data_IF_015401386546
#
_entry.id   IF_015401386546
#
_cell.length_a   1.000
_cell.length_b   1.000
_cell.length_c   1.000
_cell.angle_alpha   90.00
_cell.angle_beta   90.00
_cell.angle_gamma   90.00
#
_symmetry.space_group_name_H-M   'P 1'
#
loop_
_entity.id
_entity.type
_entity.pdbx_description
1 polymer ?
#
# COMPACT_ATOMS: atom_id res chain seq x y z
N UNK A 1 -8.76 2.09 36.28
CA UNK A 1 -10.17 2.81 35.93
C UNK A 1 -11.45 1.41 35.68
N UNK A 2 -11.92 0.50 36.55
CA UNK A 2 -13.25 -0.60 36.27
C UNK A 2 -13.69 0.07 35.90
N UNK A 3 -14.14 -0.68 34.31
CA UNK A 3 -15.61 0.48 34.08
C UNK A 3 -16.73 0.16 34.79
N UNK A 4 -17.86 1.05 34.86
CA UNK A 4 -19.47 0.51 35.20
C UNK A 4 -20.09 -0.18 34.46
N UNK A 5 -20.17 -1.61 34.66
CA UNK A 5 -21.02 -2.16 33.49
C UNK A 5 -22.46 -1.59 33.71
N UNK A 6 -23.35 -1.22 32.52
CA UNK A 6 -24.66 -0.90 32.46
C UNK A 6 -25.65 -2.08 32.27
N UNK A 7 -26.48 -1.81 32.66
CA UNK A 7 -27.69 -3.14 32.25
C UNK A 7 -27.97 -2.84 30.47
N UNK A 8 -27.67 -4.70 30.00
CA UNK A 8 -27.20 -5.01 28.72
C UNK A 8 -25.97 -5.44 28.58
N UNK A 9 -24.84 -4.44 29.36
CA UNK A 9 -23.38 -5.12 28.98
C UNK A 9 -23.14 -6.48 29.16
N UNK A 10 -22.27 -7.19 28.81
CA UNK A 10 -21.79 -8.63 28.43
C UNK A 10 -20.45 -8.65 29.23
N UNK A 11 -20.41 -9.37 30.13
CA UNK A 11 -19.08 -9.73 30.71
C UNK A 11 -18.43 -11.24 30.37
N UNK A 12 -17.23 -10.63 30.17
CA UNK A 12 -16.24 -11.83 29.23
C UNK A 12 -15.17 -12.08 30.20
N UNK A 13 -15.00 -13.87 30.91
CA UNK A 13 -14.02 -13.73 31.73
C UNK A 13 -12.55 -14.26 30.66
N UNK A 14 -11.65 -13.09 30.91
CA UNK A 14 -10.37 -13.05 30.05
C UNK A 14 -9.20 -13.82 31.22
N UNK A 15 -9.03 -14.26 31.85
CA UNK A 15 -8.52 -14.68 33.50
C UNK A 15 -7.19 -15.22 32.69
N UNK A 16 -6.16 -15.16 32.46
CA UNK A 16 -4.84 -16.25 32.24
C UNK A 16 -4.84 -15.87 30.67
N UNK A 17 -5.93 -14.73 30.12
CA UNK A 17 -5.50 -14.43 28.66
C UNK A 17 -4.74 -12.84 28.76
N UNK A 18 -4.41 -12.08 27.66
CA UNK A 18 -4.00 -10.60 26.65
C UNK A 18 -5.17 -9.95 26.79
N UNK A 19 -5.40 -8.88 27.23
CA UNK A 19 -6.37 -8.34 26.58
C UNK A 19 -5.46 -7.03 25.95
N UNK A 20 -5.35 -7.02 24.46
CA UNK A 20 -4.69 -5.82 23.75
C UNK A 20 -5.76 -4.88 22.90
N UNK A 21 -5.25 -3.92 22.27
CA UNK A 21 -5.54 -3.38 21.13
C UNK A 21 -5.93 -4.53 20.19
N UNK A 22 -6.83 -4.28 18.91
CA UNK A 22 -6.62 -4.70 17.87
C UNK A 22 -5.20 -4.24 17.03
N UNK A 23 -4.37 -5.57 16.28
CA UNK A 23 -2.90 -5.49 15.78
C UNK A 23 -3.56 -4.41 14.26
N UNK A 24 -2.60 -3.64 13.91
CA UNK A 24 -2.70 -2.58 12.52
C UNK A 24 -1.37 -3.58 12.09
N UNK A 25 -2.28 -3.95 10.79
CA UNK A 25 -1.06 -4.55 9.96
C UNK A 25 -0.86 -2.98 8.51
N UNK A 26 0.11 -2.76 8.99
CA UNK A 26 0.51 -1.42 8.25
C UNK A 26 1.15 -1.99 7.03
N UNK A 27 1.24 -3.30 6.22
CA UNK A 27 1.20 -3.23 4.74
C UNK A 27 0.52 -4.71 4.58
N UNK A 28 -0.64 -4.17 3.90
CA UNK A 28 -1.44 -5.10 3.17
C UNK A 28 -1.69 -4.82 1.77
N UNK A 29 -1.75 -5.97 1.31
CA UNK A 29 -2.50 -5.74 -0.48
C UNK A 29 -4.15 -6.73 -0.52
N UNK A 30 -4.74 -6.51 0.81
CA UNK A 30 -5.96 -6.96 0.98
C UNK A 30 -6.81 -6.46 0.10
N UNK A 31 -6.92 -5.18 -0.79
CA UNK A 31 -7.48 -3.95 -1.33
C UNK A 31 -8.49 -5.03 -2.29
N UNK A 32 -7.95 -6.14 -2.87
CA UNK A 32 -8.70 -6.80 -3.90
C UNK A 32 -9.86 -7.75 -3.22
N UNK A 33 -8.60 -8.58 -2.56
CA UNK A 33 -9.10 -10.03 -1.64
C UNK A 33 -10.57 -9.52 -1.34
N UNK A 34 -10.37 -8.49 -0.29
CA UNK A 34 -11.57 -8.45 0.64
C UNK A 34 -12.63 -8.01 0.19
N UNK A 35 -13.10 -8.10 -1.34
CA UNK A 35 -14.61 -8.23 -2.23
C UNK A 35 -14.89 -9.16 -2.08
N UNK A 36 -13.67 -10.38 -2.32
CA UNK A 36 -14.27 -11.74 -2.62
C UNK A 36 -14.22 -12.82 -0.60
N UNK A 37 -13.26 -12.39 -0.51
CA UNK A 37 -13.09 -12.98 1.71
C UNK A 37 -13.50 -11.63 2.41
N UNK A 38 -14.38 -11.08 2.26
CA UNK A 38 -15.28 -10.17 2.80
C UNK A 38 -14.79 -10.56 4.86
N UNK A 39 -15.10 -11.42 5.00
CA UNK A 39 -15.08 -11.68 6.61
C UNK A 39 -13.12 -11.67 7.18
N UNK A 40 -12.74 -11.22 6.73
CA UNK A 40 -11.10 -10.89 6.18
C UNK A 40 -10.24 -12.21 7.40
N UNK A 41 -11.40 -13.65 7.66
CA UNK A 41 -10.84 -14.45 8.82
C UNK A 41 -9.42 -14.48 8.92
N UNK A 42 -8.48 -14.63 8.11
CA UNK A 42 -7.24 -15.22 7.55
C UNK A 42 -6.18 -14.02 8.41
N UNK A 43 -6.85 -12.61 8.90
CA UNK A 43 -6.48 -11.63 9.27
C UNK A 43 -7.02 -11.44 10.61
N UNK A 44 -8.03 -11.66 10.70
CA UNK A 44 -9.04 -11.73 12.36
C UNK A 44 -8.73 -12.78 13.23
N UNK A 45 -7.96 -14.21 12.33
CA UNK A 45 -7.80 -15.30 13.63
C UNK A 45 -6.24 -15.13 13.69
N UNK A 46 -5.77 -13.72 13.42
CA UNK A 46 -4.24 -13.19 14.15
C UNK A 46 -4.17 -12.25 14.77
N UNK A 47 -5.67 -11.97 15.15
CA UNK A 47 -5.90 -10.61 15.75
C UNK A 47 -5.89 -9.20 15.25
N UNK A 48 -5.69 -9.49 13.89
CA UNK A 48 -5.46 -8.36 13.01
C UNK A 48 -7.15 -7.05 12.66
N UNK A 49 -6.97 -6.27 13.17
CA UNK A 49 -8.58 -5.39 13.31
C UNK A 49 -8.16 -4.62 12.11
N UNK A 50 -7.20 -3.99 10.99
CA UNK A 50 -6.91 -2.70 10.32
C UNK A 50 -6.11 -3.07 9.69
N UNK A 51 -6.52 -2.91 8.51
CA UNK A 51 -5.10 -2.85 6.91
C UNK A 51 -4.78 -1.30 6.43
N UNK A 52 -3.55 -1.52 6.62
CA UNK A 52 -3.30 -0.27 5.40
C UNK A 52 -3.01 -0.76 4.42
N UNK A 53 -3.85 -0.35 3.32
CA UNK A 53 -4.04 -1.24 2.13
C UNK A 53 -3.87 0.27 0.84
N UNK A 54 -3.30 -0.30 -0.14
CA UNK A 54 -2.64 0.23 -1.56
C UNK A 54 -1.49 0.34 -1.31
N UNK A 55 -0.71 -0.60 -1.02
CA UNK A 55 1.07 -0.65 -0.62
C UNK A 55 1.52 -0.95 -2.24
N UNK A 56 2.70 -0.72 -2.26
CA UNK A 56 3.90 -1.22 -3.15
C UNK A 56 3.66 -0.76 -4.47
N UNK A 57 2.48 0.80 -4.65
CA UNK A 57 2.58 1.72 -6.05
C UNK A 57 1.52 0.80 -6.49
N UNK A 58 0.08 0.28 -5.80
CA UNK A 58 -0.44 -1.05 -6.44
C UNK A 58 -1.89 -0.39 -5.37
N UNK A 59 -2.92 0.00 -6.21
CA UNK A 59 -4.37 0.00 -5.76
C UNK A 59 -5.32 -0.10 -6.57
N UNK A 60 -6.88 -0.66 -6.05
CA UNK A 60 -7.72 -1.09 -7.27
C UNK A 60 -8.67 0.16 -7.39
N UNK A 61 -8.00 1.27 -7.12
CA UNK A 61 -8.44 2.58 -7.14
C UNK A 61 -7.90 3.77 -7.31
N UNK A 62 -8.32 5.00 -8.25
CA UNK A 62 -7.48 5.55 -8.35
C UNK A 62 -7.09 5.74 -9.60
N UNK A 63 -8.16 5.71 -11.09
CA UNK A 63 -7.82 5.67 -12.67
C UNK A 63 -8.12 6.78 -13.39
N UNK A 64 -7.68 7.41 -13.87
CA UNK A 64 -8.08 8.10 -14.76
C UNK A 64 -9.53 7.23 -15.84
N UNK A 65 -10.33 8.50 -16.28
CA UNK A 65 -11.71 8.47 -16.80
C UNK A 65 -11.35 7.40 -17.69
N UNK A 66 -10.17 7.89 -18.42
CA UNK A 66 -9.88 7.29 -20.19
C UNK A 66 -9.61 5.65 -19.78
N UNK A 67 -8.97 5.40 -18.86
CA UNK A 67 -8.44 3.89 -18.78
C UNK A 67 -9.27 3.22 -17.86
N UNK A 68 -10.43 3.52 -17.34
CA UNK A 68 -11.30 2.69 -16.97
C UNK A 68 -11.52 1.23 -17.21
N UNK A 69 -11.57 1.48 -18.45
CA UNK A 69 -11.95 0.22 -19.75
C UNK A 69 -10.98 -0.86 -19.87
N UNK A 70 -10.00 -0.59 -19.59
CA UNK A 70 -8.46 -1.11 -19.81
C UNK A 70 -8.44 -2.29 -18.70
N UNK A 71 -8.63 -1.29 -17.32
CA UNK A 71 -8.93 -1.76 -16.38
C UNK A 71 -9.69 -2.88 -15.99
N UNK A 72 -10.98 -2.82 -16.31
CA UNK A 72 -12.38 -3.62 -16.04
C UNK A 72 -11.53 -5.35 -16.28
N UNK A 73 -11.05 -5.55 -17.61
CA UNK A 73 -10.56 -6.67 -17.92
C UNK A 73 -9.29 -7.18 -17.06
N UNK A 74 -8.27 -6.43 -16.24
CA UNK A 74 -7.25 -6.66 -16.05
C UNK A 74 -7.77 -6.75 -14.30
N UNK A 75 -8.58 -6.67 -13.78
CA UNK A 75 -9.13 -6.60 -12.57
C UNK A 75 -9.81 -7.54 -12.08
N UNK A 76 -10.78 -7.27 -13.04
CA UNK A 76 -12.09 -8.84 -13.12
C UNK A 76 -10.65 -10.59 -13.36
N UNK A 77 -9.59 -10.25 -13.84
CA UNK A 77 -8.75 -11.37 -14.14
C UNK A 77 -8.11 -11.55 -12.54
N UNK A 78 -8.40 -10.49 -11.77
CA UNK A 78 -7.21 -10.62 -10.54
C UNK A 78 -7.83 -11.54 -9.78
N UNK A 79 -6.93 -12.33 -9.05
CA UNK A 79 -7.59 -13.85 -8.01
C UNK A 79 -8.48 -12.95 -6.55
N UNK A 80 -8.78 -11.57 -6.64
CA UNK A 80 -9.12 -11.34 -5.48
C UNK A 80 -10.58 -10.54 -6.23
N UNK A 81 -11.28 -10.53 -7.28
CA UNK A 81 -12.08 -10.71 -7.71
C UNK A 81 -13.27 -11.79 -8.25
N UNK A 82 -14.78 -11.90 -7.69
CA UNK A 82 -14.80 -12.68 -8.50
C UNK A 82 -15.27 -12.65 -9.08
N UNK A 83 -15.85 -13.87 -10.49
CA UNK A 83 -16.02 -13.54 -11.66
C UNK A 83 -17.35 -13.01 -12.24
N UNK A 84 -17.89 -12.86 -10.77
CA UNK A 84 -19.07 -12.03 -11.00
C UNK A 84 -19.50 -10.89 -10.84
N UNK A 85 -18.34 -10.49 -10.01
CA UNK A 85 -18.25 -8.71 -8.93
C UNK A 85 -17.64 -8.27 -10.50
N UNK A 86 -18.82 -7.73 -10.83
CA UNK A 86 -18.45 -6.43 -11.67
C UNK A 86 -17.47 -5.07 -11.42
N UNK A 87 -16.33 -4.59 -11.62
CA UNK A 87 -15.95 -3.80 -11.65
C UNK A 87 -16.13 -2.65 -12.36
N UNK A 88 -17.02 -1.55 -11.74
CA UNK A 88 -18.08 -0.53 -12.01
C UNK A 88 -17.39 0.45 -11.44
N UNK A 89 -15.79 0.45 -10.68
CA UNK A 89 -15.63 2.13 -9.78
C UNK A 89 -14.29 2.63 -10.29
N UNK A 90 -14.20 3.55 -10.19
CA UNK A 90 -12.87 4.27 -10.68
C UNK A 90 -12.04 4.68 -9.47
N UNK A 91 -12.96 5.26 -8.68
CA UNK A 91 -12.33 6.61 -7.89
C UNK A 91 -12.21 5.67 -6.42
N UNK A 92 -11.77 6.22 -5.36
CA UNK A 92 -11.46 5.34 -3.71
C UNK A 92 -13.04 5.62 -3.08
N UNK A 93 -13.37 6.77 -3.73
CA UNK A 93 -15.15 6.74 -3.25
C UNK A 93 -15.99 5.74 -3.55
N UNK A 94 -15.89 5.21 -4.86
CA UNK A 94 -16.83 4.24 -5.59
C UNK A 94 -16.35 3.04 -4.74
N UNK A 95 -15.29 2.46 -5.17
CA UNK A 95 -14.22 1.86 -4.49
C UNK A 95 -14.96 1.34 -2.76
N UNK A 96 -14.96 2.59 -1.84
CA UNK A 96 -15.24 2.08 -0.87
C UNK A 96 -16.56 1.98 -0.66
N UNK A 97 -17.45 2.71 -1.27
CA UNK A 97 -19.34 2.37 -1.12
C UNK A 97 -19.23 0.98 -1.53
N UNK A 98 -18.71 0.21 -2.60
CA UNK A 98 -18.90 -0.87 -2.92
C UNK A 98 -18.57 -1.63 -1.63
N UNK A 99 -17.32 -1.38 -1.33
CA UNK A 99 -16.66 -2.83 0.43
C UNK A 99 -17.84 -2.16 1.40
N UNK A 100 -18.22 -1.34 1.12
CA UNK A 100 -18.89 -1.09 2.35
C UNK A 100 -20.89 -1.81 2.81
N UNK A 101 -20.89 -1.80 1.03
CA UNK A 101 -22.24 -2.12 1.16
C UNK A 101 -21.90 -3.64 0.63
N UNK A 102 -21.28 -3.93 0.64
CA UNK A 102 -20.80 -5.90 0.95
C UNK A 102 -20.41 -6.03 2.28
N UNK A 103 -20.22 -5.25 3.33
CA UNK A 103 -19.79 -5.72 4.48
C UNK A 103 -18.65 -6.44 4.43
N UNK A 104 -17.74 -6.08 5.65
CA UNK A 104 -16.06 -6.07 5.73
C UNK A 104 -16.08 -6.32 7.10
N UNK A 105 -15.03 -7.50 7.42
CA UNK A 105 -14.96 -7.83 9.06
C UNK A 105 -13.74 -6.71 9.40
N UNK A 106 -13.29 -6.03 8.51
CA UNK A 106 -11.49 -5.24 9.20
C UNK A 106 -12.39 -3.68 8.97
N UNK A 107 -11.05 -3.42 9.20
CA UNK A 107 -11.02 -1.72 9.28
C UNK A 107 -10.06 -1.67 7.72
N UNK A 108 -10.25 -0.56 6.90
CA UNK A 108 -9.44 -0.40 5.98
C UNK A 108 -8.72 1.23 6.56
N UNK A 109 -7.42 1.28 5.94
CA UNK A 109 -6.96 2.60 5.89
C UNK A 109 -6.34 2.86 4.52
N UNK A 110 -7.23 2.91 3.74
CA UNK A 110 -6.38 3.07 1.78
C UNK A 110 -5.32 4.21 1.64
N UNK A 111 -4.36 3.78 0.47
CA UNK A 111 -3.21 4.63 0.08
C UNK A 111 -3.88 4.54 -1.44
N UNK A 112 -3.63 5.42 -2.01
CA UNK A 112 -3.41 5.74 -3.76
C UNK A 112 -1.94 5.02 -3.84
N UNK A 113 -2.49 4.02 -4.98
CA UNK A 113 -1.08 3.50 -5.92
C UNK A 113 -0.16 4.63 -6.67
N UNK A 114 1.04 4.80 -6.57
CA UNK A 114 1.67 5.77 -7.73
C UNK A 114 2.04 4.90 -8.63
N UNK A 115 2.01 3.46 -8.69
CA UNK A 115 1.98 2.88 -9.94
C UNK A 115 0.64 2.50 -10.89
N UNK A 116 -0.43 2.70 -9.97
CA UNK A 116 -1.59 2.83 -10.77
C UNK A 116 -2.29 4.00 -11.04
N UNK A 117 -2.00 4.91 -10.20
CA UNK A 117 -2.00 6.53 -11.31
C UNK A 117 -1.07 6.94 -12.44
N UNK A 118 0.55 6.21 -12.47
CA UNK A 118 1.09 6.37 -13.41
C UNK A 118 0.50 5.74 -14.91
N UNK A 119 0.14 4.41 -14.02
CA UNK A 119 0.11 4.06 -15.76
C UNK A 119 -1.52 4.13 -16.02
N UNK A 120 -2.68 4.82 -15.29
CA UNK A 120 -3.66 5.38 -15.78
C UNK A 120 -3.43 6.56 -16.61
N UNK A 121 -2.58 7.39 -16.02
CA UNK A 121 -2.22 8.33 -17.37
C UNK A 121 -1.50 8.14 -18.55
N UNK A 122 -0.33 7.72 -18.37
CA UNK A 122 0.58 7.48 -19.21
C UNK A 122 0.69 5.72 -19.75
N UNK A 123 -0.25 5.30 -19.70
CA UNK A 123 -0.66 3.94 -20.12
C UNK A 123 0.12 2.97 -19.46
N UNK A 124 -0.58 1.19 -19.31
CA UNK A 124 0.51 0.35 -18.70
C UNK A 124 1.68 0.14 -19.59
N UNK A 125 2.50 -0.50 -18.65
CA UNK A 125 3.91 -0.85 -19.41
C UNK A 125 3.91 -1.33 -21.02
N UNK A 126 4.75 -1.15 -21.38
CA UNK A 126 4.95 -1.43 -22.92
C UNK A 126 3.47 -0.23 -23.77
N UNK A 127 3.07 0.35 -23.06
CA UNK A 127 2.20 1.08 -23.32
C UNK A 127 2.84 2.81 -23.38
N UNK A 128 3.86 3.14 -22.44
CA UNK A 128 4.31 4.46 -22.31
C UNK A 128 4.54 4.54 -20.75
N UNK A 129 4.00 3.58 -19.76
CA UNK A 129 3.75 4.32 -18.45
C UNK A 129 5.41 4.17 -17.85
N UNK A 130 5.91 3.31 -18.05
CA UNK A 130 7.26 3.23 -17.94
C UNK A 130 8.66 3.94 -18.38
N UNK A 131 8.04 5.14 -19.09
CA UNK A 131 8.73 6.17 -19.78
C UNK A 131 9.36 7.24 -18.54
N UNK A 132 10.55 7.31 -18.53
CA UNK A 132 11.05 7.91 -17.26
C UNK A 132 10.36 8.82 -16.82
N UNK A 133 9.75 10.14 -17.64
CA UNK A 133 9.26 11.55 -17.30
C UNK A 133 7.82 11.34 -17.97
N UNK A 134 6.89 11.72 -17.60
CA UNK A 134 5.15 12.14 -17.83
C UNK A 134 5.64 14.15 -18.47
N UNK A 135 5.08 14.34 -19.28
CA UNK A 135 4.75 15.46 -19.42
C UNK A 135 4.25 16.31 -18.53
N UNK A 136 3.81 17.89 -18.89
CA UNK A 136 3.76 18.90 -17.65
C UNK A 136 1.88 17.95 -17.96
N UNK A 137 1.52 17.87 -18.62
CA UNK A 137 -0.05 17.44 -18.79
C UNK A 137 -0.50 16.29 -18.04
N UNK A 138 0.28 15.35 -18.11
CA UNK A 138 0.31 13.97 -17.84
C UNK A 138 0.44 14.55 -15.87
N UNK A 139 1.61 14.57 -15.89
CA UNK A 139 1.73 15.26 -14.30
C UNK A 139 0.38 16.15 -13.76
N UNK A 140 -0.08 16.77 -14.30
CA UNK A 140 -1.11 17.47 -13.41
C UNK A 140 -1.98 16.66 -13.46
N UNK A 141 -2.31 15.89 -14.46
CA UNK A 141 -3.29 14.60 -14.31
C UNK A 141 -3.25 13.77 -13.32
N UNK A 142 -1.79 13.60 -13.07
CA UNK A 142 -1.50 12.46 -11.91
C UNK A 142 -1.66 12.95 -10.44
N UNK A 143 -1.85 14.42 -10.63
CA UNK A 143 -1.98 14.88 -9.32
C UNK A 143 -3.63 15.28 -8.76
N UNK A 144 -4.05 15.91 -9.92
CA UNK A 144 -5.64 15.71 -9.62
C UNK A 144 -6.00 14.09 -9.20
N UNK A 145 -5.45 13.37 -9.60
CA UNK A 145 -5.97 11.94 -9.52
C UNK A 145 -5.71 11.88 -8.08
N UNK A 146 -4.24 11.64 -7.76
CA UNK A 146 -3.79 12.17 -5.83
C UNK A 146 -4.71 12.96 -5.43
N UNK A 147 -4.76 13.98 -6.10
CA UNK A 147 -5.95 14.72 -4.80
C UNK A 147 -7.68 14.64 -4.90
N UNK A 148 -8.03 13.87 -5.86
CA UNK A 148 -9.29 12.81 -5.88
C UNK A 148 -9.21 11.65 -4.75
N UNK A 149 -8.15 10.98 -4.93
CA UNK A 149 -8.34 9.90 -3.54
C UNK A 149 -8.13 10.56 -2.53
N UNK A 150 -7.29 11.94 -2.06
CA UNK A 150 -6.53 12.17 -0.72
C UNK A 150 -8.46 12.62 -0.51
N UNK A 151 -9.10 13.53 -1.22
CA UNK A 151 -10.65 14.00 -1.29
C UNK A 151 -11.64 13.26 -0.52
N UNK A 152 -11.38 11.62 -0.93
CA UNK A 152 -12.04 10.50 -0.98
C UNK A 152 -11.79 9.53 0.62
N UNK A 153 -10.64 10.11 1.11
CA UNK A 153 -10.42 9.97 2.53
C UNK A 153 -9.07 8.77 2.69
N UNK A 154 -8.19 8.83 1.20
CA UNK A 154 -6.80 8.09 1.13
C UNK A 154 -5.95 8.59 2.44
N UNK A 155 -5.39 7.71 3.30
CA UNK A 155 -4.59 8.15 4.24
C UNK A 155 -2.91 8.07 3.69
N UNK A 156 -2.72 8.35 2.38
CA UNK A 156 -1.56 8.68 1.83
C UNK A 156 -1.50 7.79 0.42
N UNK A 157 -0.09 8.21 0.01
CA UNK A 157 0.37 7.71 -1.27
C UNK A 157 1.38 6.56 -1.18
N UNK A 158 1.37 5.21 -2.27
CA UNK A 158 2.22 4.03 -2.08
C UNK A 158 3.40 4.24 -2.90
N UNK A 159 4.26 3.98 -2.99
CA UNK A 159 5.28 3.68 -4.43
C UNK A 159 5.70 2.09 -4.06
N UNK A 160 6.12 1.59 -5.72
CA UNK A 160 6.59 0.61 -5.68
C UNK A 160 7.87 0.60 -6.99
N UNK A 161 8.91 1.14 -6.46
CA UNK A 161 9.92 1.79 -7.31
C UNK A 161 10.69 0.54 -8.24
N UNK A 162 10.58 -0.74 -7.48
CA UNK A 162 11.45 -1.68 -8.45
C UNK A 162 10.71 -2.29 -9.42
N UNK A 163 9.18 -1.90 -9.42
CA UNK A 163 8.05 -2.46 -10.69
C UNK A 163 7.97 -1.41 -11.76
N UNK A 164 7.26 -1.93 -13.00
CA UNK A 164 6.48 -1.23 -14.00
C UNK A 164 5.38 -1.10 -12.95
N UNK A 165 4.56 0.53 -13.49
CA UNK A 165 5.61 1.63 -14.80
C UNK A 165 6.41 2.41 -13.73
N UNK A 166 6.75 2.20 -12.48
CA UNK A 166 7.34 3.02 -11.64
C UNK A 166 8.59 3.20 -11.59
N UNK A 167 9.50 2.06 -11.78
CA UNK A 167 10.76 1.42 -11.87
C UNK A 167 12.11 2.76 -12.86
N UNK A 168 10.98 3.21 -13.40
CA UNK A 168 11.90 4.59 -14.53
C UNK A 168 12.02 5.82 -13.89
N UNK A 169 10.94 6.12 -12.88
CA UNK A 169 10.04 7.49 -12.62
C UNK A 169 11.37 7.65 -11.65
N UNK A 170 11.52 9.76 -12.01
CA UNK A 170 12.16 10.48 -11.34
C UNK A 170 11.62 10.88 -10.10
N UNK A 171 12.83 11.18 -9.37
CA UNK A 171 12.23 10.95 -7.86
C UNK A 171 11.46 12.81 -7.61
N UNK A 172 11.79 13.37 -8.40
CA UNK A 172 10.91 14.70 -8.69
C UNK A 172 9.41 14.72 -8.68
N UNK A 173 9.11 13.46 -9.30
CA UNK A 173 7.76 13.64 -9.86
C UNK A 173 7.12 12.82 -8.70
N UNK A 174 7.95 12.04 -8.17
CA UNK A 174 6.83 11.16 -7.03
C UNK A 174 7.11 12.16 -5.52
N UNK A 175 8.08 13.92 -5.81
CA UNK A 175 8.33 14.53 -4.77
C UNK A 175 6.89 15.84 -5.21
N UNK A 176 6.31 15.99 -6.16
CA UNK A 176 5.41 16.89 -6.76
C UNK A 176 4.39 16.26 -6.47
N UNK A 177 3.74 14.49 -6.32
CA UNK A 177 2.51 14.08 -6.03
C UNK A 177 2.60 14.14 -4.32
N UNK A 178 3.25 13.83 -3.75
CA UNK A 178 3.50 13.63 -2.59
C UNK A 178 3.28 15.46 -1.62
N UNK A 179 3.81 16.35 -2.49
CA UNK A 179 3.40 17.97 -2.19
C UNK A 179 1.99 18.18 -2.13
N UNK A 180 0.91 16.92 -2.96
CA UNK A 180 -0.60 17.18 -2.95
C UNK A 180 -0.90 16.43 -1.21
N UNK A 181 -0.39 15.55 -1.17
CA UNK A 181 -0.67 14.89 -0.44
C UNK A 181 -0.71 15.18 1.26
N UNK A 182 0.69 15.99 1.37
CA UNK A 182 1.10 16.74 2.29
C UNK A 182 0.27 17.62 2.68
N UNK A 183 -0.82 18.17 1.57
CA UNK A 183 -1.76 19.34 2.07
C UNK A 183 -2.68 18.51 2.59
N UNK A 184 -3.36 17.46 2.45
CA UNK A 184 -4.14 17.31 3.52
C UNK A 184 -3.80 15.55 4.64
N UNK A 185 -2.59 16.30 5.12
CA UNK A 185 -1.73 15.97 6.30
C UNK A 185 -1.27 13.98 5.67
N UNK A 186 -1.18 13.57 4.68
CA UNK A 186 -1.38 12.35 4.67
C UNK A 186 0.20 12.03 4.76
N UNK A 187 0.65 10.21 4.26
CA UNK A 187 1.60 9.73 4.62
C UNK A 187 2.25 9.12 3.37
N UNK A 188 3.64 8.76 3.69
CA UNK A 188 3.99 8.41 2.00
C UNK A 188 4.80 6.69 2.46
N UNK A 189 4.19 5.22 1.69
CA UNK A 189 4.80 3.99 2.24
C UNK A 189 5.12 3.97 0.76
N UNK A 190 6.64 2.93 0.54
CA UNK A 190 7.36 2.77 -0.48
C UNK A 190 8.25 1.52 -0.32
N UNK A 191 7.65 0.53 -1.28
CA UNK A 191 8.57 -0.72 -1.73
C UNK A 191 9.61 0.37 -2.71
N UNK A 192 11.21 0.57 -2.13
CA UNK A 192 12.14 1.24 -2.36
C UNK A 192 12.74 0.53 -3.57
N UNK A 193 13.48 1.44 -4.15
CA UNK A 193 13.63 1.34 -5.62
C UNK A 193 14.90 0.04 -5.91
N UNK A 194 15.52 -0.65 -4.53
CA UNK A 194 16.55 -1.78 -4.64
C UNK A 194 16.28 -1.93 -2.96
N UNK A 195 16.36 -3.20 -2.75
CA UNK A 195 16.11 -3.82 -1.40
C UNK A 195 17.50 -5.20 -1.82
N UNK A 196 18.47 -5.02 -2.87
CA UNK A 196 19.38 -5.76 -3.00
C UNK A 196 20.93 -4.49 -3.03
N UNK A 197 21.15 -4.32 -4.11
CA UNK A 197 22.74 -3.96 -4.40
C UNK A 197 22.82 -2.39 -4.57
N UNK A 198 21.73 -1.83 -4.68
CA UNK A 198 21.41 -0.62 -4.30
C UNK A 198 20.73 -0.33 -3.16
N UNK A 199 20.81 -0.98 -2.23
CA UNK A 199 19.68 -0.75 -0.88
C UNK A 199 19.28 0.51 -0.16
N UNK A 200 21.79 0.45 -0.03
CA UNK A 200 21.65 2.29 0.49
C UNK A 200 21.36 3.66 0.01
N UNK A 201 21.73 3.30 -1.23
CA UNK A 201 21.18 4.50 -2.31
C UNK A 201 19.57 4.69 -2.16
N UNK A 202 18.73 3.56 -2.74
CA UNK A 202 17.47 3.20 -2.27
C UNK A 202 17.20 3.90 -1.10
N UNK A 203 17.24 3.53 0.06
CA UNK A 203 16.93 4.28 1.35
C UNK A 203 17.53 5.72 1.72
N UNK A 204 18.90 6.45 1.09
CA UNK A 204 19.10 7.66 0.82
C UNK A 204 17.95 8.31 -0.06
N UNK A 205 17.42 7.49 -1.40
CA UNK A 205 16.79 8.19 -2.19
C UNK A 205 15.22 8.50 -1.19
N UNK A 206 14.49 7.35 -0.28
CA UNK A 206 13.79 7.77 0.04
C UNK A 206 13.26 8.59 1.45
N UNK A 207 14.64 8.89 1.94
CA UNK A 207 15.30 9.95 3.06
C UNK A 207 14.93 11.42 1.81
N UNK A 208 15.19 11.32 0.91
CA UNK A 208 15.21 12.85 0.03
C UNK A 208 13.72 13.29 -0.44
N UNK A 209 13.37 12.33 -0.78
CA UNK A 209 11.57 12.03 -1.15
C UNK A 209 10.90 12.62 -0.08
N UNK A 210 11.01 12.32 1.19
CA UNK A 210 10.21 12.39 2.30
C UNK A 210 10.38 13.98 2.62
N UNK A 211 11.84 14.07 2.86
CA UNK A 211 12.53 15.78 3.31
C UNK A 211 12.12 16.39 2.10
N UNK A 212 12.29 16.64 0.99
CA UNK A 212 12.09 17.31 -0.05
C UNK A 212 10.19 17.97 -0.31
N UNK A 213 9.08 16.54 -0.12
CA UNK A 213 7.84 16.50 0.33
C UNK A 213 7.80 17.32 1.57
N UNK A 214 7.96 17.17 2.22
CA UNK A 214 7.94 17.26 3.59
C UNK A 214 6.74 16.62 4.38
N UNK A 215 6.90 14.95 3.83
CA UNK A 215 5.98 14.13 3.97
C UNK A 215 6.68 13.03 5.17
N UNK A 216 5.95 12.40 6.06
CA UNK A 216 5.98 10.98 6.99
C UNK A 216 5.97 10.04 6.01
N UNK A 217 7.23 9.18 6.29
CA UNK A 217 7.19 7.78 5.30
C UNK A 217 7.29 6.70 6.27
N UNK A 218 7.57 5.83 5.44
CA UNK A 218 7.05 4.50 5.81
C UNK A 218 8.11 3.33 4.83
N UNK A 219 9.42 3.23 5.50
CA UNK A 219 9.77 1.96 4.06
C UNK A 219 9.39 0.60 4.32
N UNK A 220 8.57 0.22 3.58
CA UNK A 220 7.69 -0.67 3.35
C UNK A 220 9.17 -2.42 3.40
N UNK A 221 8.67 -3.03 4.06
CA UNK A 221 9.14 -4.22 4.06
C UNK A 221 10.53 -4.36 4.30
N UNK A 222 11.07 -3.63 5.47
CA UNK A 222 13.08 -3.45 5.19
C UNK A 222 13.46 -4.43 4.88
N UNK A 223 14.37 -5.07 4.48
CA UNK A 223 15.53 -6.27 4.07
C UNK A 223 16.33 -5.66 2.87
N UNK A 224 17.38 -6.74 3.41
CA UNK A 224 18.34 -6.79 2.17
C UNK A 224 18.69 -8.73 1.52
N UNK A 225 18.38 -8.43 0.70
CA UNK A 225 18.15 -9.33 -0.27
C UNK A 225 19.44 -9.79 -1.10
N UNK A 226 19.50 -11.24 -1.13
CA UNK A 226 21.59 -11.68 -1.62
C UNK A 226 22.25 -11.90 -0.42
N UNK A 227 22.68 -12.35 -0.30
CA UNK A 227 23.95 -12.86 0.91
C UNK A 227 25.08 -11.86 0.78
N UNK A 228 25.51 -11.20 -0.33
CA UNK A 228 26.59 -9.97 -0.13
C UNK A 228 25.94 -8.72 0.43
N UNK A 229 24.60 -8.93 0.47
CA UNK A 229 24.18 -7.45 1.03
C UNK A 229 23.31 -7.51 2.47
N UNK A 230 23.96 -8.34 3.13
CA UNK A 230 23.15 -9.02 4.53
C UNK A 230 23.38 -8.03 5.70
N UNK A 231 24.61 -6.96 5.53
CA UNK A 231 25.27 -6.49 6.87
C UNK A 231 24.52 -5.11 6.43
N UNK A 232 24.02 -4.61 5.13
CA UNK A 232 23.83 -3.15 4.54
C UNK A 232 22.44 -2.46 5.99
N UNK A 233 21.57 -3.46 6.43
CA UNK A 233 20.42 -3.58 7.62
C UNK A 233 21.52 -2.33 8.55
N UNK A 234 22.09 -2.44 8.97
CA UNK A 234 22.50 -1.78 9.66
C UNK A 234 23.06 -0.76 9.60
N UNK A 235 23.41 -0.43 7.47
CA UNK A 235 23.97 1.22 7.45
C UNK A 235 23.27 1.94 7.47
N UNK A 236 21.33 1.10 6.62
CA UNK A 236 20.10 1.83 6.39
C UNK A 236 19.28 2.34 8.26
N UNK A 237 19.50 1.58 8.69
CA UNK A 237 19.22 1.69 9.86
C UNK A 237 19.75 2.71 10.88
N UNK A 238 20.57 3.38 10.71
CA UNK A 238 21.65 4.13 11.35
C UNK A 238 21.03 5.29 10.20
N UNK A 239 20.96 5.24 9.18
CA UNK A 239 20.42 6.64 8.20
C UNK A 239 19.35 7.08 8.39
N UNK A 240 17.96 5.57 8.96
CA UNK A 240 16.79 5.77 9.25
C UNK A 240 17.15 6.98 10.81
N UNK A 241 17.74 6.75 11.02
CA UNK A 241 17.50 7.15 12.42
C UNK A 241 18.40 8.59 12.26
N UNK A 242 18.79 8.75 11.84
CA UNK A 242 20.41 10.00 11.39
C UNK A 242 18.55 11.30 11.10
N UNK A 243 18.28 10.74 9.85
CA UNK A 243 16.86 11.40 9.34
C UNK A 243 16.02 11.52 10.46
N UNK A 244 15.70 10.63 11.07
CA UNK A 244 14.94 11.05 12.53
C UNK A 244 15.42 12.42 13.36
N UNK A 245 16.61 11.96 13.92
CA UNK A 245 17.44 12.75 14.48
C UNK A 245 17.41 14.49 13.72
N UNK A 246 17.61 14.83 12.61
CA UNK A 246 17.06 15.97 11.63
C UNK A 246 16.27 16.30 11.25
N UNK A 247 15.15 15.82 11.99
CA UNK A 247 13.43 15.98 12.10
C UNK A 247 12.57 15.26 10.77
N UNK A 248 13.12 14.37 9.90
CA UNK A 248 12.62 13.82 8.91
C UNK A 248 11.53 12.57 9.66
N UNK A 249 10.09 12.61 9.65
CA UNK A 249 9.46 11.48 10.27
C UNK A 249 9.09 10.72 9.33
N UNK A 250 10.56 9.24 10.00
CA UNK A 250 10.20 8.22 8.91
C UNK A 250 10.65 6.68 9.93
N UNK A 251 9.61 5.98 9.34
CA UNK A 251 9.68 4.60 9.63
C UNK A 251 10.21 3.47 9.21
N UNK A 252 10.32 2.50 9.04
CA UNK A 252 10.09 0.80 8.40
C UNK A 252 9.02 0.31 9.01
N UNK A 253 9.07 -0.67 8.28
CA UNK A 253 7.97 -2.01 8.71
C UNK A 253 9.01 -3.34 8.29
N UNK A 254 8.50 -4.81 8.97
CA UNK A 254 9.00 -6.16 8.21
C UNK A 254 8.35 -6.89 8.22
N UNK A 255 8.81 -7.92 7.98
CA UNK A 255 7.39 -9.14 8.49
C UNK A 255 8.75 -10.15 9.09
N UNK A 256 8.00 -10.85 10.16
CA UNK A 256 9.10 -12.00 10.60
C UNK A 256 9.67 -13.31 9.68
N UNK A 257 9.44 -13.03 8.32
CA UNK A 257 10.34 -14.46 7.60
C UNK A 257 11.45 -13.76 6.93
N UNK A 258 12.37 -15.05 6.70
CA UNK A 258 13.31 -15.16 5.46
C UNK A 258 13.18 -15.30 4.48
N UNK A 259 12.20 -15.10 3.10
CA UNK A 259 11.61 -15.34 2.72
C UNK A 259 10.86 -14.15 1.95
N UNK A 260 10.55 -14.08 0.65
CA UNK A 260 10.33 -13.42 -0.04
C UNK A 260 8.86 -13.64 -1.03
N UNK A 261 8.25 -12.80 -0.95
CA UNK A 261 6.55 -13.69 -1.41
C UNK A 261 6.18 -11.88 -2.26
N UNK A 262 6.55 -11.91 -3.80
CA UNK A 262 5.54 -10.85 -4.61
C UNK A 262 4.67 -11.41 -5.37
N UNK A 263 3.83 -12.60 -5.47
CA UNK A 263 2.79 -13.13 -5.68
C UNK A 263 2.07 -14.10 -4.96
N UNK A 264 1.03 -14.32 -4.48
CA UNK A 264 0.13 -15.90 -3.88
C UNK A 264 1.45 -16.93 -4.04
N UNK A 265 2.19 -17.35 -3.88
CA UNK A 265 3.24 -18.56 -4.20
C UNK A 265 2.34 -19.74 -3.23
N UNK A 266 1.64 -19.47 -2.74
CA UNK A 266 0.28 -20.87 -2.36
C UNK A 266 -0.66 -20.79 -3.72
N UNK A 267 -0.60 -20.31 -5.04
CA UNK A 267 -1.46 -21.01 -5.84
C UNK A 267 -0.84 -22.11 -6.83
N UNK A 268 0.67 -21.35 -6.84
CA UNK A 268 1.79 -22.42 -7.40
C UNK A 268 1.93 -23.79 -6.57
N UNK A 269 1.35 -24.17 -5.56
CA UNK A 269 1.23 -25.34 -4.36
C UNK A 269 -0.06 -25.59 -4.27
N UNK A 270 -0.79 -25.37 -4.39
CA UNK A 270 -2.52 -25.12 -4.09
C UNK A 270 -3.05 -25.76 -5.29
N UNK A 271 -3.73 -26.82 -5.67
CA UNK A 271 -3.91 -27.09 -6.77
C UNK A 271 -5.54 -26.41 -6.10
N UNK A 272 -6.59 -25.59 -7.17
CA UNK A 272 -7.82 -25.62 -7.33
C UNK A 272 -8.54 -26.71 -6.38
N UNK A 273 -9.28 -26.81 -5.40
CA UNK A 273 -10.14 -28.17 -4.94
C UNK A 273 -9.53 -28.08 -3.50
N UNK A 274 -8.45 -28.45 -3.43
CA UNK A 274 -7.56 -29.17 -1.77
C UNK A 274 -7.73 -28.09 -0.55
N UNK A 275 -9.23 -28.17 -0.06
CA UNK A 275 -9.12 -27.55 1.58
C UNK A 275 -8.29 -28.40 2.37
N UNK A 276 -7.63 -27.61 3.17
CA UNK A 276 -7.60 -27.73 4.78
C UNK A 276 -7.95 -28.52 5.19
#
# INVERSE_FOLDING_TARGET
IKPELKEGDEKINAKGLIVSPGVIDVHSHSDLSILKHNKGKSRLMQGITTDATGNCGISPHTFAKEYGQVLEDQLHNSEGINEKDHVDWRTLGEWREKVDKRGIGLNIAPFCGFGTVRASVMGKEGEGGERSKPTDEELEKMKKLVEEAMNDGAFGMSTGLEYATQRNAFKEEIVELLRVVRRYGGSYMSHIRSEDDFLIEAVKEFIMICDQAGVRGTISHHKAASPWNWGKPVETLRLIEEAREQGINIICDAYPWTRVAVRDVGSFFLNEGESI
#
